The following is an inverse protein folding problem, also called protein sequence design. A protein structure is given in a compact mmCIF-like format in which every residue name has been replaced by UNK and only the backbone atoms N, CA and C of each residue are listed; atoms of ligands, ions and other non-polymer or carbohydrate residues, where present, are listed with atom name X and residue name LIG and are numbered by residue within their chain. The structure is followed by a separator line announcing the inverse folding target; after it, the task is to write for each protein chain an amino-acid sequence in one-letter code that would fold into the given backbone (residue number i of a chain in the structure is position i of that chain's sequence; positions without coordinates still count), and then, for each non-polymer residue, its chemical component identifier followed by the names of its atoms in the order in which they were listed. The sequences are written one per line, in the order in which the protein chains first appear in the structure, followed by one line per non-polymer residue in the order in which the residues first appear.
data_IF_783801569273
#
_entry.id   IF_783801569273
#
_cell.length_a   1.000
_cell.length_b   1.000
_cell.length_c   1.000
_cell.angle_alpha   90.00
_cell.angle_beta   90.00
_cell.angle_gamma   90.00
#
_symmetry.space_group_name_H-M   'P 1'
#
loop_
_entity.id
_entity.type
_entity.pdbx_description
1 polymer ?
#
# COMPACT_ATOMS: atom_id res chain seq x y z
N UNK A 1 -13.60 45.31 3.87
CA UNK A 1 -15.05 46.05 3.33
C UNK A 1 -14.84 45.93 1.99
N UNK A 2 -15.45 45.12 1.25
CA UNK A 2 -17.00 45.78 1.21
C UNK A 2 -17.57 44.15 0.23
N UNK A 3 -18.36 43.25 0.76
CA UNK A 3 -20.26 43.59 1.03
C UNK A 3 -20.62 43.48 0.00
N UNK A 4 -21.51 42.63 -0.81
CA UNK A 4 -22.98 42.64 -1.45
C UNK A 4 -23.23 41.33 -1.07
N UNK A 5 -24.57 40.91 -0.66
CA UNK A 5 -25.45 40.17 -0.33
C UNK A 5 -26.72 40.36 -1.47
N UNK A 6 -27.04 39.24 -1.96
CA UNK A 6 -28.64 39.28 -2.20
C UNK A 6 -28.92 37.78 -2.06
N UNK A 7 -30.14 38.10 -1.61
CA UNK A 7 -31.12 36.51 -0.90
C UNK A 7 -32.01 36.23 -2.16
N UNK A 8 -33.31 36.22 -1.23
CA UNK A 8 -34.84 35.34 -1.96
C UNK A 8 -34.65 33.82 -3.07
N UNK A 9 -35.03 33.33 -2.59
CA UNK A 9 -36.38 32.32 -1.77
C UNK A 9 -37.68 32.39 -2.73
N UNK A 10 -37.86 30.87 -3.00
CA UNK A 10 -39.10 30.06 -2.89
C UNK A 10 -39.27 29.17 -2.87
N UNK A 11 -40.06 28.04 -2.13
CA UNK A 11 -41.25 27.59 -2.19
C UNK A 11 -41.18 26.63 -2.76
N UNK A 12 -41.64 25.48 -2.63
CA UNK A 12 -42.45 24.56 -1.37
C UNK A 12 -43.09 23.32 -1.64
N UNK A 13 -42.84 22.13 -1.10
CA UNK A 13 -43.76 21.22 -0.50
C UNK A 13 -43.62 19.78 -1.18
N UNK A 14 -43.51 18.79 -1.06
CA UNK A 14 -44.41 17.71 -0.33
C UNK A 14 -43.56 16.51 -0.43
N UNK A 15 -43.40 15.76 1.02
CA UNK A 15 -44.43 15.20 1.36
C UNK A 15 -43.86 13.56 1.62
N UNK A 16 -43.16 12.71 1.41
CA UNK A 16 -43.90 11.05 1.09
C UNK A 16 -43.37 10.71 2.73
N UNK A 17 -44.09 10.52 3.64
CA UNK A 17 -43.75 9.01 4.99
C UNK A 17 -43.79 8.23 4.28
N UNK A 18 -43.23 7.16 4.68
CA UNK A 18 -43.65 5.72 4.76
C UNK A 18 -42.40 5.07 5.98
N UNK A 19 -43.45 4.87 6.98
CA UNK A 19 -42.85 4.35 8.67
C UNK A 19 -42.83 2.58 8.14
N UNK A 20 -41.87 1.79 7.84
CA UNK A 20 -42.01 0.37 8.01
C UNK A 20 -41.15 -0.42 8.94
N UNK A 21 -42.00 -0.58 10.21
CA UNK A 21 -41.25 -1.39 11.27
C UNK A 21 -42.03 -2.33 11.34
N UNK A 22 -41.21 -3.27 11.33
CA UNK A 22 -41.69 -4.93 12.05
C UNK A 22 -39.85 -5.76 11.56
N UNK A 23 -39.23 -5.95 12.62
CA UNK A 23 -38.41 -6.98 12.84
C UNK A 23 -38.79 -8.31 13.04
N UNK A 24 -38.25 -9.67 13.55
CA UNK A 24 -37.69 -10.40 12.99
C UNK A 24 -38.34 -11.64 12.42
N UNK A 25 -37.28 -12.29 11.80
CA UNK A 25 -38.01 -14.11 12.08
C UNK A 25 -36.30 -15.45 11.55
N UNK A 26 -35.93 -15.56 12.38
CA UNK A 26 -34.58 -16.57 11.95
C UNK A 26 -34.62 -17.81 11.15
N UNK A 27 -33.78 -18.26 10.18
CA UNK A 27 -33.81 -19.59 9.33
C UNK A 27 -31.77 -19.59 9.63
N UNK A 28 -32.02 -20.77 10.64
CA UNK A 28 -30.10 -21.15 10.45
C UNK A 28 -30.75 -22.02 9.36
N UNK A 29 -29.06 -22.09 9.06
CA UNK A 29 -28.59 -23.61 8.30
C UNK A 29 -26.92 -23.01 7.94
N UNK A 30 -26.21 -24.07 8.57
CA UNK A 30 -24.94 -23.08 8.55
C UNK A 30 -24.27 -23.75 7.35
N UNK A 31 -23.20 -23.08 6.54
CA UNK A 31 -22.29 -23.56 5.96
C UNK A 31 -20.88 -22.59 6.74
N UNK A 32 -20.58 -23.24 7.67
CA UNK A 32 -19.20 -23.35 8.43
C UNK A 32 -18.39 -23.65 7.14
N UNK A 33 -17.39 -23.07 6.30
CA UNK A 33 -16.56 -23.41 5.83
C UNK A 33 -15.58 -22.04 5.51
N UNK A 34 -14.31 -22.94 6.40
CA UNK A 34 -13.03 -21.81 6.91
C UNK A 34 -13.10 -20.48 5.99
N UNK A 35 -12.86 -20.19 7.54
CA UNK A 35 -11.57 -19.14 7.80
C UNK A 35 -10.51 -19.78 7.29
N UNK A 36 -9.48 -19.43 5.76
CA UNK A 36 -8.77 -19.69 5.37
C UNK A 36 -8.27 -17.97 5.93
N UNK A 37 -7.32 -17.81 7.27
CA UNK A 37 -6.99 -16.69 7.62
C UNK A 37 -6.32 -16.21 6.65
N UNK A 38 -6.40 -14.80 5.61
CA UNK A 38 -5.82 -14.14 5.14
C UNK A 38 -4.88 -13.67 5.96
N UNK A 39 -3.71 -14.29 5.61
CA UNK A 39 -2.33 -14.18 6.25
C UNK A 39 -2.12 -12.62 4.96
N UNK A 40 -2.84 -11.70 5.11
CA UNK A 40 -2.35 -10.55 4.72
C UNK A 40 -1.07 -9.96 5.42
N UNK A 41 0.06 -10.77 4.87
CA UNK A 41 1.20 -10.07 5.89
C UNK A 41 1.71 -9.39 5.13
N UNK A 42 1.76 -8.27 5.31
CA UNK A 42 2.36 -6.75 5.35
C UNK A 42 3.59 -6.99 4.94
N UNK A 43 4.05 -6.74 3.81
CA UNK A 43 4.95 -6.84 2.77
C UNK A 43 6.01 -6.15 3.30
N UNK A 44 5.80 -5.23 3.38
CA UNK A 44 6.68 -3.66 3.65
C UNK A 44 7.22 -4.04 5.14
N UNK A 45 6.67 -4.23 6.40
CA UNK A 45 7.54 -4.06 7.33
C UNK A 45 8.70 -4.99 7.78
N UNK A 46 8.47 -5.96 7.82
CA UNK A 46 9.13 -6.96 7.92
C UNK A 46 10.33 -7.26 7.38
N UNK A 47 10.39 -7.36 5.88
CA UNK A 47 11.48 -7.49 4.78
C UNK A 47 12.69 -6.30 5.41
N UNK A 48 12.36 -5.36 5.36
CA UNK A 48 12.95 -3.62 5.45
C UNK A 48 13.65 -3.71 6.91
N UNK A 49 12.85 -4.35 7.93
CA UNK A 49 13.91 -4.59 9.38
C UNK A 49 14.78 -5.57 9.17
N UNK A 50 14.39 -6.74 8.54
CA UNK A 50 15.47 -7.86 8.38
C UNK A 50 16.65 -7.61 8.17
N UNK A 51 16.79 -6.53 6.55
CA UNK A 51 17.55 -5.98 6.13
C UNK A 51 18.80 -5.67 6.63
N UNK A 52 18.09 -4.72 7.45
CA UNK A 52 18.69 -3.38 7.92
C UNK A 52 19.83 -4.58 9.37
N UNK A 53 18.79 -5.48 9.72
CA UNK A 53 19.50 -6.56 10.52
C UNK A 53 21.26 -7.31 9.99
N UNK A 54 21.06 -7.54 9.21
CA UNK A 54 21.80 -8.50 7.94
C UNK A 54 23.18 -7.63 7.90
N UNK A 55 23.32 -6.14 8.40
CA UNK A 55 24.50 -5.54 7.92
C UNK A 55 25.28 -5.22 8.95
N UNK A 56 24.82 -5.71 10.24
CA UNK A 56 25.49 -5.14 11.60
C UNK A 56 25.86 -3.70 12.05
N UNK A 57 24.91 -2.69 11.09
CA UNK A 57 24.68 -1.78 11.86
C UNK A 57 25.64 -1.43 13.58
N UNK A 58 26.89 -0.44 13.23
CA UNK A 58 26.97 0.30 14.75
C UNK A 58 25.77 0.73 15.43
N UNK A 59 25.97 1.22 16.98
CA UNK A 59 24.94 1.94 17.50
C UNK A 59 24.85 3.30 17.08
N UNK A 60 25.76 3.84 16.25
CA UNK A 60 25.89 4.94 15.53
C UNK A 60 25.23 5.47 14.44
N UNK A 61 25.79 4.55 13.74
CA UNK A 61 24.48 4.07 12.64
C UNK A 61 23.22 3.88 12.32
N UNK A 62 23.08 2.98 13.52
CA UNK A 62 21.50 2.95 14.24
C UNK A 62 20.68 4.17 14.14
N UNK A 63 21.43 4.91 15.58
CA UNK A 63 21.36 6.22 15.47
C UNK A 63 20.84 7.00 14.55
N UNK A 64 21.63 7.33 13.55
CA UNK A 64 21.73 8.08 12.26
C UNK A 64 20.19 7.63 11.31
N UNK A 65 20.43 6.20 11.10
CA UNK A 65 18.89 5.47 10.42
C UNK A 65 17.77 5.64 10.95
N UNK A 66 17.31 5.86 12.62
CA UNK A 66 16.21 6.40 13.21
C UNK A 66 16.25 8.03 13.09
N UNK A 67 17.50 8.63 13.16
CA UNK A 67 16.90 9.81 12.76
C UNK A 67 16.43 10.21 11.20
N UNK A 68 17.11 9.82 10.45
CA UNK A 68 16.74 9.75 9.00
C UNK A 68 14.97 9.06 9.12
N UNK A 69 14.40 8.41 9.04
CA UNK A 69 13.62 7.93 9.88
C UNK A 69 12.36 9.34 10.26
N UNK A 70 12.95 9.61 11.75
CA UNK A 70 12.37 11.22 12.21
C UNK A 70 12.27 11.85 11.54
N UNK A 71 12.66 12.55 10.66
CA UNK A 71 13.36 13.59 10.13
C UNK A 71 12.50 13.48 8.61
N UNK A 72 12.03 12.11 7.73
CA UNK A 72 11.04 11.93 6.86
C UNK A 72 10.04 11.18 7.35
N UNK A 73 9.60 11.37 8.52
CA UNK A 73 8.66 10.82 8.69
C UNK A 73 7.29 10.90 8.52
N UNK A 74 6.94 12.70 8.00
CA UNK A 74 5.62 12.81 7.43
C UNK A 74 5.45 12.65 5.76
N UNK A 75 6.97 12.94 4.95
CA UNK A 75 6.95 12.47 3.80
C UNK A 75 6.63 10.28 3.97
N UNK A 76 6.99 9.85 4.68
CA UNK A 76 6.75 8.20 4.56
C UNK A 76 5.18 7.84 4.46
N UNK A 77 5.05 8.73 5.81
CA UNK A 77 3.63 8.56 6.04
C UNK A 77 2.36 8.89 4.92
N UNK A 78 2.78 9.92 4.17
CA UNK A 78 1.88 10.76 3.08
C UNK A 78 2.19 9.74 2.11
N UNK A 79 3.19 9.48 1.54
CA UNK A 79 3.09 8.47 0.49
C UNK A 79 2.93 7.31 0.33
N UNK A 80 2.83 6.46 1.97
CA UNK A 80 2.25 5.07 2.04
C UNK A 80 0.64 5.59 2.45
N UNK A 81 -0.30 6.76 3.18
CA UNK A 81 -1.30 6.93 2.81
C UNK A 81 -1.61 6.96 0.94
N UNK A 82 -1.24 7.50 0.30
CA UNK A 82 -1.60 7.55 -0.90
C UNK A 82 -1.49 6.56 -1.87
N UNK A 83 -0.68 5.89 -1.45
CA UNK A 83 -0.78 4.03 -1.98
C UNK A 83 -1.82 3.22 -1.25
N UNK A 84 -1.86 3.50 -0.24
CA UNK A 84 -3.14 2.36 0.77
C UNK A 84 -4.81 3.35 -0.17
N UNK A 85 -5.04 4.57 -0.24
CA UNK A 85 -5.92 5.15 -0.87
C UNK A 85 -6.14 4.64 -2.17
N UNK A 86 -4.99 4.50 -2.90
CA UNK A 86 -5.21 4.42 -4.26
C UNK A 86 -5.69 2.91 -4.17
N UNK A 87 -4.95 1.88 -3.61
CA UNK A 87 -5.48 1.04 -3.93
C UNK A 87 -6.93 0.50 -3.54
N UNK A 88 -7.66 1.57 -2.37
CA UNK A 88 -8.70 1.48 -1.68
C UNK A 88 -9.61 1.59 -3.28
N UNK A 89 -9.29 2.48 -4.09
CA UNK A 89 -10.57 3.22 -4.66
C UNK A 89 -10.45 2.19 -6.12
N UNK A 90 -8.80 0.91 -6.51
CA UNK A 90 -9.55 -0.11 -7.01
C UNK A 90 -10.40 -0.67 -6.48
N UNK A 91 -10.05 -1.16 -5.61
CA UNK A 91 -10.94 -2.60 -4.71
C UNK A 91 -12.63 -2.05 -5.05
N UNK A 92 -12.65 -0.97 -4.12
CA UNK A 92 -13.95 -0.16 -4.10
C UNK A 92 -14.69 -0.48 -5.80
N UNK A 93 -13.94 0.14 -6.86
CA UNK A 93 -14.45 -0.14 -8.00
C UNK A 93 -14.87 -1.27 -8.81
N UNK A 94 -14.12 -2.55 -8.13
CA UNK A 94 -14.01 -3.94 -8.40
C UNK A 94 -15.31 -4.03 -8.00
N UNK A 95 -15.56 -3.91 -6.66
CA UNK A 95 -16.50 -4.37 -5.82
C UNK A 95 -17.99 -3.69 -6.71
N UNK A 96 -18.18 -2.35 -7.09
CA UNK A 96 -18.99 -1.39 -7.18
C UNK A 96 -19.63 -2.26 -9.15
N UNK A 97 -18.59 -2.15 -9.58
CA UNK A 97 -18.70 -2.98 -11.27
C UNK A 97 -17.78 -3.44 -11.42
N UNK A 98 -17.48 -4.96 -11.09
CA UNK A 98 -16.18 -5.47 -11.72
C UNK A 98 -15.87 -5.86 -13.19
N UNK A 99 -17.25 -5.09 -13.83
CA UNK A 99 -17.09 -4.91 -15.62
C UNK A 99 -17.03 -3.50 -16.09
N UNK A 100 -16.43 -2.91 -15.16
CA UNK A 100 -16.23 -1.54 -15.66
C UNK A 100 -14.36 -1.50 -15.76
N UNK A 101 -14.01 -1.90 -16.90
CA UNK A 101 -12.52 -2.29 -17.11
C UNK A 101 -11.88 -1.01 -17.13
N UNK A 102 -12.53 0.27 -18.21
CA UNK A 102 -11.97 1.85 -18.03
C UNK A 102 -11.98 2.45 -16.60
N UNK A 103 -12.74 2.32 -16.07
CA UNK A 103 -12.49 3.29 -14.84
C UNK A 103 -11.44 2.15 -13.51
N UNK A 104 -11.57 0.72 -13.64
CA UNK A 104 -10.56 0.08 -12.91
C UNK A 104 -9.13 0.07 -13.26
N UNK A 105 -8.77 0.15 -14.72
CA UNK A 105 -7.76 0.85 -15.52
C UNK A 105 -7.23 2.53 -14.92
N UNK A 106 -8.35 2.96 -15.01
CA UNK A 106 -7.80 4.65 -14.92
C UNK A 106 -7.73 4.85 -13.47
N UNK A 107 -7.78 4.18 -12.08
CA UNK A 107 -7.97 3.86 -10.98
C UNK A 107 -5.97 3.43 -10.68
N UNK A 108 -6.11 2.24 -11.46
CA UNK A 108 -4.44 1.70 -11.70
C UNK A 108 -3.58 2.30 -11.97
N UNK A 109 -3.89 3.22 -12.43
CA UNK A 109 -2.54 4.54 -13.11
C UNK A 109 -2.76 5.07 -11.81
N UNK A 110 -3.43 5.65 -10.76
CA UNK A 110 -3.14 5.73 -9.53
C UNK A 110 -2.22 5.38 -8.92
N UNK A 111 -2.60 3.63 -8.75
CA UNK A 111 -1.83 2.77 -8.19
C UNK A 111 -0.04 2.75 -8.46
N UNK A 112 0.10 2.85 -9.59
CA UNK A 112 1.50 3.20 -10.69
C UNK A 112 2.15 4.17 -10.36
N UNK A 113 1.55 5.52 -10.18
CA UNK A 113 1.93 6.73 -9.52
C UNK A 113 2.57 6.92 -7.91
N UNK A 114 1.85 6.05 -6.99
CA UNK A 114 2.09 6.04 -5.98
C UNK A 114 3.10 4.93 -5.44
N UNK A 115 3.26 3.73 -6.20
CA UNK A 115 4.27 3.21 -6.33
C UNK A 115 5.86 3.93 -6.86
N UNK A 116 5.77 4.49 -7.65
CA UNK A 116 6.94 5.62 -8.29
C UNK A 116 7.25 6.23 -7.39
N UNK A 117 6.91 7.25 -6.50
CA UNK A 117 6.91 7.65 -5.44
C UNK A 117 7.47 7.27 -4.13
N UNK A 118 7.30 6.05 -3.90
CA UNK A 118 7.21 5.28 -2.74
C UNK A 118 9.36 4.60 -3.50
N UNK A 119 9.39 3.93 -4.60
CA UNK A 119 10.58 3.77 -5.03
C UNK A 119 11.36 4.72 -5.22
N UNK A 120 10.92 6.05 -5.39
CA UNK A 120 11.72 7.34 -4.97
C UNK A 120 12.38 7.49 -4.05
N UNK A 121 11.19 7.40 -2.59
CA UNK A 121 11.40 7.57 -1.38
C UNK A 121 12.45 6.59 -1.19
N UNK A 122 12.45 5.19 -1.49
CA UNK A 122 13.34 4.10 -0.94
C UNK A 122 14.60 4.29 -1.64
N UNK A 123 15.36 5.06 -2.79
CA UNK A 123 16.19 5.18 -3.36
C UNK A 123 16.71 6.29 -3.12
N UNK A 124 16.10 7.10 -2.73
CA UNK A 124 16.62 8.06 -1.38
C UNK A 124 17.61 7.74 -0.16
N UNK A 125 16.04 6.82 0.54
CA UNK A 125 16.87 6.10 1.80
C UNK A 125 18.22 5.08 1.58
N UNK A 126 18.31 4.40 0.50
CA UNK A 126 19.38 3.31 0.17
C UNK A 126 20.76 4.21 -0.38
N UNK A 127 20.56 5.61 -0.97
CA UNK A 127 21.87 6.33 -0.90
C UNK A 127 22.15 6.86 0.75
N UNK A 128 21.54 7.17 1.12
CA UNK A 128 22.36 7.63 2.77
C UNK A 128 22.10 6.36 3.01
N UNK A 129 21.54 5.12 3.39
CA UNK A 129 22.19 3.83 3.98
C UNK A 129 23.60 3.49 3.54
N UNK A 130 23.88 3.32 2.32
CA UNK A 130 24.91 3.29 1.80
C UNK A 130 26.21 4.31 2.01
N UNK A 131 26.10 5.59 2.67
CA UNK A 131 26.87 6.62 2.72
C UNK A 131 27.50 6.74 4.22
N UNK A 132 26.41 6.03 5.13
CA UNK A 132 27.29 5.89 6.07
C UNK A 132 27.57 4.07 6.67
N UNK A 133 27.80 3.51 5.70
CA UNK A 133 28.16 1.90 5.82
C UNK A 133 30.15 1.78 5.67
N UNK A 134 30.34 1.04 6.47
CA UNK A 134 31.62 0.82 6.10
C UNK A 134 31.99 0.14 4.86
N UNK A 135 33.29 0.07 4.44
CA UNK A 135 33.95 -1.08 3.18
C UNK A 135 32.91 -2.55 3.53
N UNK A 136 33.55 -2.96 4.49
CA UNK A 136 33.02 -4.08 4.78
C UNK A 136 31.20 -4.68 4.83
N UNK A 137 30.58 -3.66 5.51
CA UNK A 137 29.07 -3.76 5.29
C UNK A 137 28.56 -3.35 4.12
N UNK A 138 29.22 -2.45 3.64
CA UNK A 138 28.97 -2.46 1.77
C UNK A 138 29.18 -4.07 0.51
N UNK A 139 30.13 -4.17 1.35
CA UNK A 139 30.26 -6.31 0.82
C UNK A 139 29.00 -6.87 1.30
N UNK A 140 28.94 -6.94 2.24
CA UNK A 140 27.52 -7.07 3.04
C UNK A 140 26.61 -6.83 2.52
N UNK A 141 26.09 -5.72 1.82
CA UNK A 141 24.86 -4.80 1.55
C UNK A 141 24.98 -5.73 -0.09
N UNK A 142 26.03 -6.01 -0.94
CA UNK A 142 26.22 -6.51 -1.88
C UNK A 142 25.96 -7.99 -2.43
N UNK A 143 26.21 -9.01 -1.42
CA UNK A 143 26.14 -10.01 -0.85
C UNK A 143 24.59 -10.34 -0.89
N UNK A 144 23.67 -9.70 0.08
CA UNK A 144 22.43 -10.04 -0.12
C UNK A 144 21.81 -9.14 -1.07
N UNK A 145 22.00 -8.48 -1.50
CA UNK A 145 21.41 -7.81 -3.09
C UNK A 145 21.19 -8.94 -4.20
N UNK A 146 22.55 -9.20 -4.24
CA UNK A 146 22.51 -10.64 -5.29
C UNK A 146 21.66 -11.67 -4.96
N UNK A 147 21.81 -12.13 -3.56
CA UNK A 147 21.05 -13.41 -2.63
C UNK A 147 19.56 -13.18 -3.00
N UNK A 148 18.99 -11.75 -3.48
CA UNK A 148 17.91 -11.14 -3.54
C UNK A 148 17.24 -11.60 -4.78
N UNK A 149 18.09 -10.98 -5.86
CA UNK A 149 18.29 -10.71 -6.93
C UNK A 149 18.12 -11.82 -7.70
N UNK A 150 18.89 -13.56 -7.45
CA UNK A 150 18.76 -14.74 -7.64
C UNK A 150 17.65 -15.00 -7.80
N UNK A 151 16.91 -15.25 -6.09
CA UNK A 151 15.60 -15.28 -5.66
C UNK A 151 14.79 -14.87 -6.47
N UNK A 152 14.72 -13.43 -7.24
CA UNK A 152 13.76 -13.08 -7.96
C UNK A 152 14.28 -13.83 -9.21
N UNK A 153 15.13 -14.31 -9.97
CA UNK A 153 15.02 -14.29 -11.08
C UNK A 153 15.04 -15.95 -11.09
N UNK A 154 14.55 -16.76 -10.38
CA UNK A 154 14.32 -18.14 -10.10
C UNK A 154 12.75 -18.20 -9.89
N UNK A 155 11.93 -17.35 -9.34
CA UNK A 155 10.57 -17.12 -9.23
C UNK A 155 10.56 -16.74 -10.73
N UNK A 156 10.71 -15.89 -11.29
CA UNK A 156 10.53 -15.41 -12.39
C UNK A 156 10.85 -16.74 -13.53
N UNK A 157 11.86 -17.45 -13.46
CA UNK A 157 12.41 -18.73 -14.51
C UNK A 157 11.02 -19.73 -14.19
N UNK A 158 10.20 -19.85 -12.67
CA UNK A 158 9.63 -20.96 -12.46
C UNK A 158 8.26 -20.99 -12.83
N UNK A 159 7.79 -19.32 -13.08
CA UNK A 159 6.26 -18.87 -13.58
C UNK A 159 6.57 -18.67 -15.07
N UNK A 160 7.72 -18.40 -15.87
CA UNK A 160 7.43 -18.76 -17.17
C UNK A 160 8.23 -20.19 -17.80
N UNK A 161 8.37 -21.34 -16.85
CA UNK A 161 8.59 -22.49 -17.44
C UNK A 161 6.79 -23.39 -16.76
N UNK A 162 6.36 -22.60 -15.42
CA UNK A 162 4.97 -23.22 -15.43
C UNK A 162 3.79 -22.78 -16.64
N UNK A 163 4.47 -22.31 -17.35
CA UNK A 163 3.48 -21.79 -18.97
C UNK A 163 3.56 -22.75 -19.95
N UNK A 164 3.56 -23.92 -20.26
CA UNK A 164 3.24 -24.24 -21.76
C UNK A 164 1.68 -25.39 -21.18
N UNK A 165 0.51 -25.22 -21.66
CA UNK A 165 -0.47 -25.90 -22.22
C UNK A 165 -1.80 -25.48 -21.12
N UNK A 166 -2.27 -24.53 -20.61
CA UNK A 166 -3.67 -23.63 -20.37
C UNK A 166 -3.91 -23.43 -22.26
#
# INVERSE_FOLDING_TARGET
MKWIPLLVCAAALTGFSTLNAQTPSPSASGSESAETGEHHHGWRHHEFGFFLKQLNLTDAQKQQVKQYFSDNKQAFKTNMLNMLKAKQAVDSAIEKNPSDESTIRSLSANVASAVTDLSAQRAKFAAFLQSILTPEQKQTLIALQQKRDAKLQEHITRMSEAQPGS
#
